data_IF_624540663595
#
_entry.id   IF_624540663595
#
_cell.length_a   1.000
_cell.length_b   1.000
_cell.length_c   1.000
_cell.angle_alpha   90.00
_cell.angle_beta   90.00
_cell.angle_gamma   90.00
#
_symmetry.space_group_name_H-M   'P 1'
#
loop_
_entity.id
_entity.type
_entity.pdbx_description
1 polymer ?
#
# COMPACT_ATOMS: atom_id res chain seq x y z
N UNK A 1 1.71 -41.52 118.29
CA UNK A 1 1.18 -41.07 117.72
C UNK A 1 0.85 -41.91 116.33
N UNK A 2 2.31 -41.93 115.42
CA UNK A 2 2.36 -42.87 114.56
C UNK A 2 1.57 -44.19 114.34
N UNK A 3 1.07 -44.49 114.75
CA UNK A 3 0.54 -46.39 115.57
C UNK A 3 -1.05 -46.21 115.22
N UNK A 4 -1.83 -44.77 115.35
CA UNK A 4 -3.12 -44.46 114.63
C UNK A 4 -3.14 -43.31 113.69
N UNK A 5 -2.13 -43.19 112.92
CA UNK A 5 -2.22 -42.71 111.55
C UNK A 5 -2.08 -44.02 110.20
N UNK A 6 -0.91 -44.63 110.81
CA UNK A 6 -0.93 -46.29 110.35
C UNK A 6 -2.74 -47.51 110.06
N UNK A 7 -2.92 -46.96 111.05
CA UNK A 7 -4.35 -47.79 111.34
C UNK A 7 -5.12 -47.36 110.20
N UNK A 8 -5.58 -45.55 110.44
CA UNK A 8 -6.89 -45.43 109.47
C UNK A 8 -6.17 -45.39 107.94
N UNK A 9 -4.73 -45.76 107.79
CA UNK A 9 -4.14 -45.23 105.89
C UNK A 9 -4.38 -46.79 105.66
N UNK A 10 -4.28 -47.90 106.72
CA UNK A 10 -4.19 -49.47 106.36
C UNK A 10 -6.30 -49.55 105.85
N UNK A 11 -6.93 -49.02 106.56
CA UNK A 11 -8.60 -48.99 106.23
C UNK A 11 -9.26 -48.27 104.87
N UNK A 12 -8.10 -47.31 105.15
CA UNK A 12 -8.39 -46.70 103.60
C UNK A 12 -8.07 -47.62 102.24
N UNK A 13 -7.12 -47.94 102.56
CA UNK A 13 -6.78 -48.81 101.21
C UNK A 13 -7.18 -50.24 101.55
N UNK A 14 -7.68 -50.58 102.74
CA UNK A 14 -8.79 -51.73 102.43
C UNK A 14 -10.09 -51.43 101.59
N UNK A 15 -10.33 -50.40 101.57
CA UNK A 15 -11.77 -50.10 100.98
C UNK A 15 -11.49 -49.27 99.46
N UNK A 16 -10.82 -48.90 99.08
CA UNK A 16 -10.00 -48.45 97.89
C UNK A 16 -9.87 -49.74 97.04
N UNK A 17 -9.32 -50.78 97.74
CA UNK A 17 -8.84 -52.42 96.66
C UNK A 17 -10.37 -53.00 96.49
N UNK A 18 -10.95 -53.23 97.54
CA UNK A 18 -12.70 -53.80 97.65
C UNK A 18 -13.40 -53.15 96.38
N UNK A 19 -13.75 -51.69 96.35
CA UNK A 19 -14.26 -51.11 95.33
C UNK A 19 -13.74 -51.13 93.97
N UNK A 20 -12.17 -51.65 94.16
CA UNK A 20 -11.36 -51.51 92.63
C UNK A 20 -11.77 -53.28 91.98
N UNK A 21 -11.82 -54.15 93.31
CA UNK A 21 -11.70 -55.53 92.88
C UNK A 21 -13.55 -55.86 92.12
N UNK A 22 -14.50 -55.06 93.12
CA UNK A 22 -15.88 -54.97 92.22
C UNK A 22 -16.31 -55.17 91.55
N UNK A 23 -15.76 -53.68 90.62
CA UNK A 23 -15.77 -52.97 89.75
C UNK A 23 -14.90 -54.07 88.52
N UNK A 24 -14.14 -54.95 88.44
CA UNK A 24 -13.58 -55.55 88.16
C UNK A 24 -12.87 -57.08 88.38
N UNK A 25 -14.14 -57.78 88.75
CA UNK A 25 -14.12 -59.07 88.98
C UNK A 25 -14.25 -59.96 87.85
N UNK A 26 -13.28 -61.06 87.51
CA UNK A 26 -12.85 -61.41 86.19
C UNK A 26 -14.31 -62.82 86.07
N UNK A 27 -15.30 -61.98 85.26
CA UNK A 27 -16.07 -64.01 85.13
C UNK A 27 -15.44 -65.20 85.09
N UNK A 28 -14.70 -65.77 85.74
CA UNK A 28 -14.16 -67.19 85.59
C UNK A 28 -15.62 -67.86 85.85
N UNK A 29 -15.89 -68.22 84.64
CA UNK A 29 -17.30 -68.72 84.15
C UNK A 29 -16.69 -69.92 83.54
N UNK A 30 -16.76 -71.29 83.92
CA UNK A 30 -16.36 -72.27 83.16
C UNK A 30 -17.89 -73.07 83.00
N UNK A 31 -18.95 -72.71 83.44
CA UNK A 31 -20.07 -73.03 83.12
C UNK A 31 -21.05 -72.70 82.44
N UNK A 32 -20.84 -71.48 81.57
CA UNK A 32 -21.28 -71.05 80.06
C UNK A 32 -21.01 -71.62 78.77
N UNK A 33 -20.10 -72.20 78.35
CA UNK A 33 -20.03 -72.74 77.19
C UNK A 33 -21.05 -73.15 76.01
N UNK A 34 -21.62 -73.85 76.24
CA UNK A 34 -23.08 -74.04 75.43
C UNK A 34 -24.39 -73.23 75.39
N UNK A 35 -24.58 -71.81 76.39
CA UNK A 35 -25.17 -71.39 76.01
C UNK A 35 -24.76 -69.88 75.49
N UNK A 36 -23.49 -69.51 75.42
CA UNK A 36 -23.43 -68.60 74.26
C UNK A 36 -22.61 -69.03 73.35
N UNK A 37 -22.70 -70.20 73.26
CA UNK A 37 -22.13 -70.94 71.60
C UNK A 37 -23.00 -70.28 70.54
N UNK A 38 -24.39 -70.34 70.75
CA UNK A 38 -25.21 -70.12 69.39
C UNK A 38 -25.11 -68.38 69.03
N UNK A 39 -25.70 -67.38 69.70
CA UNK A 39 -25.03 -66.21 69.48
C UNK A 39 -23.61 -65.99 68.79
N UNK A 40 -22.50 -66.78 69.22
CA UNK A 40 -21.65 -66.52 68.70
C UNK A 40 -21.60 -67.28 67.24
N UNK A 41 -22.24 -68.54 67.46
CA UNK A 41 -22.42 -69.01 65.67
C UNK A 41 -22.95 -68.41 64.94
N UNK A 42 -24.03 -67.73 64.99
CA UNK A 42 -25.01 -66.97 64.28
C UNK A 42 -23.87 -65.91 64.14
N UNK A 43 -23.22 -64.83 64.76
CA UNK A 43 -22.35 -63.94 64.23
C UNK A 43 -21.35 -64.16 63.00
N UNK A 44 -20.78 -65.40 63.12
CA UNK A 44 -19.93 -66.29 62.48
C UNK A 44 -20.65 -66.24 61.33
N UNK A 45 -21.65 -66.70 60.89
CA UNK A 45 -22.47 -66.66 59.85
C UNK A 45 -22.81 -65.83 59.12
N UNK A 46 -23.39 -64.21 59.99
CA UNK A 46 -23.25 -63.64 59.22
C UNK A 46 -22.11 -62.79 58.94
N UNK A 47 -20.84 -62.80 59.47
CA UNK A 47 -19.61 -62.16 59.49
C UNK A 47 -19.14 -63.12 57.60
N UNK A 48 -19.35 -64.20 57.82
CA UNK A 48 -19.17 -64.88 56.85
C UNK A 48 -19.94 -64.55 55.21
N UNK A 49 -21.33 -64.42 55.33
CA UNK A 49 -22.11 -63.53 54.23
C UNK A 49 -21.39 -62.15 54.23
N UNK A 50 -21.30 -61.53 54.89
CA UNK A 50 -20.38 -59.85 54.59
C UNK A 50 -19.43 -60.15 53.94
N UNK A 51 -18.67 -61.31 54.17
CA UNK A 51 -17.25 -61.72 53.81
C UNK A 51 -17.19 -62.47 52.06
N UNK A 52 -18.70 -62.74 52.04
CA UNK A 52 -18.60 -63.58 50.42
C UNK A 52 -19.64 -62.41 49.64
N UNK A 53 -20.10 -61.34 50.45
CA UNK A 53 -20.72 -60.38 49.48
C UNK A 53 -20.01 -58.91 49.23
N UNK A 54 -18.65 -58.80 50.32
CA UNK A 54 -18.01 -57.97 49.89
C UNK A 54 -16.68 -58.75 48.92
N UNK A 55 -16.49 -59.91 49.07
CA UNK A 55 -15.81 -60.76 48.32
C UNK A 55 -16.28 -60.54 46.54
N UNK A 56 -17.40 -60.69 46.71
CA UNK A 56 -18.36 -60.55 45.10
C UNK A 56 -18.18 -59.05 44.18
N UNK A 57 -18.51 -57.98 45.49
CA UNK A 57 -18.18 -56.57 45.21
C UNK A 57 -16.76 -56.00 44.59
N UNK A 58 -15.97 -56.82 45.79
CA UNK A 58 -14.28 -56.72 44.56
C UNK A 58 -14.17 -57.10 43.27
N UNK A 59 -14.90 -58.33 43.08
CA UNK A 59 -14.92 -58.96 41.63
C UNK A 59 -15.68 -58.26 40.67
N UNK A 60 -16.72 -57.64 41.01
CA UNK A 60 -17.19 -56.88 40.36
C UNK A 60 -16.65 -55.03 40.06
N UNK A 61 -15.61 -54.38 40.90
CA UNK A 61 -15.25 -53.66 40.64
C UNK A 61 -13.62 -53.36 40.21
N UNK A 62 -13.47 -54.85 40.52
CA UNK A 62 -12.66 -55.53 39.40
C UNK A 62 -12.20 -55.80 37.95
N UNK A 63 -13.48 -55.93 37.69
CA UNK A 63 -14.04 -56.03 36.40
C UNK A 63 -14.18 -54.84 35.66
N UNK A 64 -14.96 -53.39 36.33
CA UNK A 64 -15.13 -52.68 36.36
C UNK A 64 -14.36 -51.66 36.19
N UNK A 65 -13.12 -51.75 36.90
CA UNK A 65 -11.61 -51.27 36.69
C UNK A 65 -10.80 -52.26 35.02
N UNK A 66 -10.78 -53.24 34.69
CA UNK A 66 -10.45 -53.68 34.43
C UNK A 66 -10.97 -53.25 32.47
N UNK A 67 -12.46 -52.98 32.69
CA UNK A 67 -13.36 -52.40 31.63
C UNK A 67 -12.76 -50.86 30.74
N UNK A 68 -12.53 -50.61 32.28
CA UNK A 68 -12.20 -48.43 31.99
C UNK A 68 -10.72 -48.78 31.35
N UNK A 69 -9.94 -49.48 32.12
CA UNK A 69 -8.31 -49.44 31.62
C UNK A 69 -8.61 -50.18 30.23
N UNK A 70 -8.49 -50.88 29.58
CA UNK A 70 -9.29 -51.25 28.55
C UNK A 70 -9.95 -50.90 27.20
N UNK A 71 -10.85 -49.61 27.84
CA UNK A 71 -11.20 -48.17 27.55
C UNK A 71 -10.60 -46.75 27.15
N UNK A 72 -9.66 -46.87 28.51
CA UNK A 72 -8.55 -45.64 28.50
C UNK A 72 -7.31 -46.22 27.14
N UNK A 73 -7.42 -47.48 27.13
CA UNK A 73 -5.91 -47.80 26.49
C UNK A 73 -6.67 -47.89 24.86
N UNK A 74 -7.82 -48.03 25.10
CA UNK A 74 -8.17 -47.60 23.30
C UNK A 74 -8.58 -46.49 22.70
N UNK A 75 -9.02 -45.80 23.96
CA UNK A 75 -8.81 -44.17 23.90
C UNK A 75 -7.66 -43.64 23.71
N UNK A 76 -6.79 -43.80 24.28
CA UNK A 76 -5.02 -43.22 24.04
C UNK A 76 -4.80 -43.79 22.52
N UNK A 77 -4.95 -44.91 22.32
CA UNK A 77 -4.52 -45.30 20.48
C UNK A 77 -4.86 -44.79 19.55
N UNK A 78 -6.53 -43.87 19.82
CA UNK A 78 -7.22 -43.55 18.64
C UNK A 78 -7.19 -42.25 19.17
N UNK A 79 -6.56 -41.56 20.26
CA UNK A 79 -5.56 -39.92 19.81
C UNK A 79 -4.20 -40.25 19.30
N UNK A 80 -3.75 -41.20 19.61
CA UNK A 80 -2.62 -40.70 19.44
C UNK A 80 -2.53 -41.29 17.20
N UNK A 81 -3.35 -41.95 16.96
CA UNK A 81 -3.55 -41.71 15.23
C UNK A 81 -4.07 -40.54 14.98
N UNK A 82 -5.15 -40.05 15.38
CA UNK A 82 -5.59 -38.80 15.07
C UNK A 82 -4.64 -38.04 15.09
N UNK A 83 -3.82 -37.73 16.62
CA UNK A 83 -2.80 -36.69 16.11
C UNK A 83 -1.52 -36.81 15.03
N UNK A 84 -1.14 -38.22 14.88
CA UNK A 84 -0.45 -38.93 13.80
C UNK A 84 -0.51 -37.76 12.56
N UNK A 85 -2.17 -38.50 12.27
CA UNK A 85 -2.50 -38.05 10.61
C UNK A 85 -2.66 -36.56 10.69
N UNK A 86 -3.08 -36.08 12.03
CA UNK A 86 -3.25 -34.19 12.01
C UNK A 86 -2.08 -33.89 11.77
N UNK A 87 -0.64 -34.22 12.41
CA UNK A 87 0.51 -34.16 12.08
C UNK A 87 1.07 -34.08 10.38
N UNK A 88 0.83 -35.35 10.14
CA UNK A 88 1.29 -35.51 8.54
C UNK A 88 0.39 -34.81 7.79
N UNK A 89 -0.62 -34.29 8.01
CA UNK A 89 -1.89 -33.51 6.83
C UNK A 89 -0.87 -31.94 7.26
N UNK A 90 -0.64 -31.30 8.56
CA UNK A 90 -0.13 -30.15 8.63
C UNK A 90 1.06 -30.22 8.23
N UNK A 91 1.72 -31.07 8.38
CA UNK A 91 3.23 -30.91 7.36
C UNK A 91 3.39 -30.73 6.01
N UNK A 92 2.11 -32.02 4.94
CA UNK A 92 1.43 -32.01 3.66
C UNK A 92 1.24 -30.46 3.46
N UNK A 93 0.48 -29.23 4.59
CA UNK A 93 -0.24 -28.38 3.93
C UNK A 93 1.03 -27.33 4.17
N UNK A 94 1.99 -27.11 5.05
CA UNK A 94 2.90 -26.00 5.13
C UNK A 94 3.70 -26.37 3.93
N UNK A 95 4.14 -27.66 3.86
CA UNK A 95 5.01 -27.85 2.34
C UNK A 95 4.42 -27.35 1.19
N UNK A 96 3.17 -27.37 0.86
CA UNK A 96 2.27 -26.97 -0.30
C UNK A 96 1.70 -25.48 -0.54
N UNK A 97 1.50 -25.15 0.39
CA UNK A 97 1.07 -23.79 0.34
C UNK A 97 2.20 -22.57 -0.09
N UNK A 98 3.29 -23.01 0.59
CA UNK A 98 4.29 -21.98 -0.07
C UNK A 98 4.80 -21.92 -1.38
N UNK A 99 4.95 -23.56 -1.90
CA UNK A 99 5.17 -23.80 -3.85
C UNK A 99 4.19 -23.15 -4.17
N UNK A 100 2.48 -23.26 -4.01
CA UNK A 100 1.61 -22.69 -4.99
C UNK A 100 1.77 -21.10 -5.08
N UNK A 101 1.87 -20.74 -3.68
CA UNK A 101 2.42 -19.23 -3.45
C UNK A 101 3.11 -18.91 -4.29
N UNK A 102 4.52 -19.26 -4.34
CA UNK A 102 5.39 -18.93 -5.04
C UNK A 102 4.96 -19.28 -6.84
N UNK A 103 4.59 -20.03 -7.51
CA UNK A 103 4.04 -20.65 -8.60
C UNK A 103 3.00 -19.71 -8.88
N UNK A 104 2.50 -19.15 -7.95
CA UNK A 104 1.22 -17.72 -8.91
C UNK A 104 1.85 -16.72 -9.02
N UNK A 105 2.86 -16.19 -7.59
CA UNK A 105 3.61 -14.90 -7.63
C UNK A 105 4.82 -15.14 -9.26
N UNK A 106 5.50 -16.03 -9.36
CA UNK A 106 5.90 -16.59 -10.26
C UNK A 106 5.05 -16.06 -12.01
N UNK A 107 3.80 -16.71 -11.72
CA UNK A 107 2.90 -16.66 -13.10
C UNK A 107 2.52 -14.50 -12.94
N UNK A 108 2.36 -14.34 -11.97
CA UNK A 108 1.53 -12.95 -11.68
C UNK A 108 2.91 -12.07 -12.60
N UNK A 109 4.04 -12.13 -12.18
CA UNK A 109 5.61 -11.06 -12.28
C UNK A 109 5.84 -11.91 -14.06
N UNK A 110 5.12 -12.81 -14.74
CA UNK A 110 5.28 -13.17 -16.17
C UNK A 110 4.60 -12.35 -17.04
N UNK A 111 3.13 -12.53 -16.34
CA UNK A 111 2.16 -11.77 -16.78
C UNK A 111 1.98 -10.39 -16.98
N UNK A 112 2.57 -9.67 -15.78
CA UNK A 112 2.49 -8.59 -15.66
C UNK A 112 3.57 -7.87 -16.54
N UNK A 113 5.05 -8.51 -16.69
CA UNK A 113 5.92 -8.04 -17.36
C UNK A 113 5.93 -8.41 -18.72
N UNK A 114 5.20 -9.07 -19.45
CA UNK A 114 4.22 -9.17 -20.47
C UNK A 114 3.52 -8.07 -20.75
N UNK A 115 2.62 -7.03 -19.98
CA UNK A 115 1.74 -6.61 -19.79
C UNK A 115 2.35 -5.06 -20.33
N UNK A 116 3.65 -4.93 -19.24
CA UNK A 116 4.15 -4.32 -19.41
C UNK A 116 5.00 -3.56 -20.89
N UNK A 117 5.16 -4.88 -21.38
CA UNK A 117 6.18 -4.73 -22.89
C UNK A 117 4.86 -4.56 -24.14
N UNK A 118 3.66 -4.84 -23.73
CA UNK A 118 2.29 -4.62 -24.50
C UNK A 118 2.45 -3.25 -24.46
N UNK A 119 1.82 -2.79 -23.00
CA UNK A 119 1.90 -0.90 -22.60
C UNK A 119 2.92 0.13 -23.70
N UNK A 120 4.31 -0.74 -23.59
CA UNK A 120 5.40 0.18 -23.74
C UNK A 120 5.46 0.27 -25.77
N UNK A 121 4.53 -1.04 -25.91
CA UNK A 121 4.30 -1.11 -27.47
C UNK A 121 3.39 0.29 -27.88
N UNK A 122 2.08 0.35 -27.53
CA UNK A 122 0.88 0.88 -27.74
C UNK A 122 1.75 2.70 -27.59
N UNK A 123 2.37 2.85 -26.18
CA UNK A 123 3.34 3.93 -26.10
C UNK A 123 3.64 4.26 -27.06
N UNK A 124 4.63 4.14 -27.74
CA UNK A 124 5.67 3.99 -28.82
C UNK A 124 4.72 4.47 -30.51
N UNK A 125 3.48 3.43 -30.31
CA UNK A 125 3.09 3.93 -31.36
C UNK A 125 2.23 5.01 -31.34
N UNK A 126 1.56 5.60 -30.31
CA UNK A 126 1.01 6.74 -29.67
C UNK A 126 1.71 7.86 -30.02
N UNK A 127 3.00 7.62 -29.85
CA UNK A 127 4.26 8.77 -29.44
C UNK A 127 4.13 9.20 -31.09
N UNK A 128 4.46 7.97 -31.82
CA UNK A 128 4.57 8.00 -33.43
C UNK A 128 3.34 8.52 -34.59
N UNK A 129 2.19 8.09 -34.04
CA UNK A 129 1.29 8.70 -34.62
C UNK A 129 1.04 10.07 -34.22
N UNK A 130 1.24 10.42 -32.98
CA UNK A 130 1.09 12.05 -32.87
C UNK A 130 2.57 13.01 -33.04
N UNK A 131 3.28 12.20 -33.24
CA UNK A 131 4.78 13.06 -34.24
C UNK A 131 5.22 13.22 -33.18
N UNK A 132 5.05 13.48 -31.66
CA UNK A 132 5.76 13.82 -30.70
C UNK A 132 6.97 13.73 -30.72
N UNK A 133 8.10 14.90 -30.82
CA UNK A 133 9.22 14.82 -30.95
C UNK A 133 10.15 16.47 -30.62
N UNK A 134 11.04 15.81 -30.09
CA UNK A 134 11.69 17.26 -29.88
C UNK A 134 12.77 17.80 -31.13
N UNK A 135 12.19 19.25 -31.54
CA UNK A 135 13.32 19.66 -33.03
C UNK A 135 14.25 20.86 -32.33
N UNK A 136 15.43 20.50 -32.93
CA UNK A 136 16.50 21.78 -32.93
C UNK A 136 15.88 23.02 -33.58
N UNK A 137 15.49 24.46 -33.44
CA UNK A 137 15.03 25.80 -33.79
C UNK A 137 16.86 25.56 -34.43
N UNK A 138 16.79 25.88 -36.01
CA UNK A 138 18.18 26.21 -36.92
C UNK A 138 17.95 28.10 -36.28
N UNK A 139 18.91 28.19 -35.15
CA UNK A 139 19.06 29.73 -35.30
C UNK A 139 18.68 30.58 -36.30
N UNK A 140 18.52 31.41 -36.77
CA UNK A 140 18.30 32.00 -38.07
C UNK A 140 19.52 33.12 -37.97
N UNK A 141 20.71 33.24 -36.76
CA UNK A 141 21.58 34.16 -36.72
C UNK A 141 22.70 34.44 -37.35
N UNK A 142 22.59 33.22 -38.05
CA UNK A 142 24.05 33.55 -38.90
C UNK A 142 23.94 33.51 -40.41
N UNK A 143 22.87 33.42 -41.12
CA UNK A 143 22.82 33.90 -42.60
C UNK A 143 22.85 35.04 -42.99
N UNK A 144 23.07 36.02 -42.33
CA UNK A 144 23.10 37.54 -42.76
C UNK A 144 24.76 38.21 -42.89
N UNK A 145 25.45 36.46 -42.47
CA UNK A 145 27.25 37.46 -42.74
C UNK A 145 27.96 36.89 -44.16
N UNK A 146 27.45 36.34 -44.40
CA UNK A 146 27.80 35.48 -45.76
C UNK A 146 27.52 35.96 -47.13
N UNK A 147 27.49 37.11 -47.06
CA UNK A 147 27.29 38.31 -48.36
C UNK A 147 28.54 39.07 -48.29
N UNK A 148 29.56 38.88 -48.67
CA UNK A 148 30.85 39.53 -49.20
C UNK A 148 31.53 38.58 -50.09
N UNK A 149 31.14 39.83 -51.83
CA UNK A 149 31.97 38.66 -52.72
C UNK A 149 33.56 38.83 -52.55
N UNK A 150 34.57 37.89 -51.95
CA UNK A 150 36.18 37.77 -52.66
C UNK A 150 36.52 37.13 -53.34
N UNK A 151 36.55 37.43 -54.46
CA UNK A 151 37.26 36.50 -55.53
C UNK A 151 38.25 36.06 -55.47
N UNK A 152 38.52 34.90 -55.77
CA UNK A 152 39.72 34.74 -56.46
C UNK A 152 39.64 33.07 -56.73
N UNK A 153 39.94 32.78 -58.31
CA UNK A 153 40.21 31.76 -58.73
C UNK A 153 41.21 30.77 -58.23
N UNK A 154 40.86 29.29 -58.52
CA UNK A 154 41.60 28.20 -58.37
C UNK A 154 40.71 26.77 -58.86
N UNK A 155 40.30 26.76 -60.50
CA UNK A 155 40.74 25.72 -61.20
C UNK A 155 41.11 24.28 -60.18
N UNK A 156 40.38 23.56 -60.67
CA UNK A 156 40.28 22.10 -61.41
C UNK A 156 39.54 20.62 -60.77
N UNK A 157 39.01 20.15 -62.09
CA UNK A 157 39.13 19.15 -62.38
C UNK A 157 37.38 18.00 -61.27
N UNK A 158 36.74 17.28 -61.98
CA UNK A 158 36.33 16.84 -62.71
C UNK A 158 35.42 16.10 -62.41
N UNK A 159 34.01 15.33 -63.24
CA UNK A 159 33.90 14.13 -63.19
C UNK A 159 32.31 13.92 -62.50
N UNK A 160 31.19 14.02 -63.67
CA UNK A 160 30.24 13.49 -63.71
C UNK A 160 29.11 12.94 -62.79
N UNK A 161 27.68 13.00 -63.02
CA UNK A 161 26.76 13.39 -64.41
C UNK A 161 25.28 12.60 -64.05
N UNK A 162 24.36 13.10 -64.26
CA UNK A 162 23.52 13.18 -64.62
C UNK A 162 21.98 12.12 -63.88
N UNK A 163 21.14 13.36 -63.70
CA UNK A 163 19.66 13.63 -63.99
C UNK A 163 18.92 12.21 -64.51
N UNK A 164 17.95 11.78 -63.47
CA UNK A 164 16.98 12.85 -63.35
C UNK A 164 15.70 12.43 -62.52
N UNK A 165 14.75 13.67 -62.17
CA UNK A 165 13.53 13.54 -61.28
C UNK A 165 12.73 13.04 -62.49
N UNK A 166 11.43 12.18 -62.75
CA UNK A 166 10.19 12.39 -63.09
C UNK A 166 9.25 11.53 -62.44
N UNK A 167 8.63 11.71 -61.75
CA UNK A 167 6.93 12.28 -61.58
C UNK A 167 5.66 11.70 -61.74
N UNK A 168 4.95 10.86 -60.84
CA UNK A 168 3.30 11.04 -61.23
C UNK A 168 2.77 10.70 -60.20
N UNK A 169 1.99 11.77 -59.60
CA UNK A 169 0.42 12.37 -59.90
C UNK A 169 -0.62 11.25 -59.82
N UNK A 170 -1.75 11.47 -58.89
CA UNK A 170 -2.80 10.66 -58.99
C UNK A 170 -3.94 12.02 -58.18
N UNK A 171 -4.92 12.53 -58.51
CA UNK A 171 -5.61 13.51 -58.46
C UNK A 171 -6.90 13.30 -57.88
N UNK A 172 -8.08 14.04 -57.72
CA UNK A 172 -9.61 13.67 -58.02
C UNK A 172 -10.05 13.36 -56.43
N UNK A 173 -11.65 13.98 -55.99
CA UNK A 173 -12.20 15.21 -56.33
C UNK A 173 -12.76 15.72 -54.96
N UNK A 174 -12.55 17.19 -55.54
CA UNK A 174 -13.91 18.10 -54.94
C UNK A 174 -15.32 17.51 -54.91
N UNK A 175 -16.04 18.11 -53.77
CA UNK A 175 -17.17 18.92 -53.94
C UNK A 175 -17.94 19.46 -52.73
N UNK A 176 -18.34 20.28 -53.06
CA UNK A 176 -18.88 21.51 -52.32
C UNK A 176 -20.30 21.38 -51.31
N UNK A 177 -20.57 21.73 -50.71
CA UNK A 177 -21.92 21.92 -50.35
C UNK A 177 -22.13 23.53 -49.55
N UNK A 178 -22.69 24.70 -50.37
CA UNK A 178 -23.49 25.53 -49.40
C UNK A 178 -24.70 25.34 -48.73
N UNK A 179 -24.66 26.43 -47.39
CA UNK A 179 -25.96 26.59 -47.29
C UNK A 179 -25.49 27.43 -45.73
N UNK A 180 -25.85 28.58 -45.34
CA UNK A 180 -26.84 29.69 -45.88
C UNK A 180 -27.71 29.87 -44.70
N UNK A 181 -27.96 30.93 -43.73
CA UNK A 181 -29.12 31.59 -43.31
C UNK A 181 -29.32 31.42 -42.22
N UNK A 182 -29.94 33.13 -41.72
CA UNK A 182 -30.73 33.17 -40.37
C UNK A 182 -30.00 33.07 -39.11
N UNK A 183 -30.51 34.03 -38.29
CA UNK A 183 -30.64 35.27 -38.22
C UNK A 183 -31.46 35.88 -36.50
N UNK A 184 -31.09 36.62 -35.87
CA UNK A 184 -31.84 37.43 -34.90
C UNK A 184 -30.94 36.88 -33.47
N UNK A 185 -31.07 38.23 -32.84
CA UNK A 185 -30.56 39.30 -32.57
C UNK A 185 -31.66 38.69 -30.93
N UNK A 186 -31.15 39.06 -29.76
CA UNK A 186 -31.70 39.24 -28.47
C UNK A 186 -30.59 40.01 -27.63
N UNK A 187 -30.72 41.41 -27.65
CA UNK A 187 -30.65 42.15 -26.14
C UNK A 187 -31.13 41.76 -25.31
N UNK A 188 -30.57 41.66 -24.02
CA UNK A 188 -30.94 42.01 -22.80
C UNK A 188 -29.82 42.46 -22.07
N UNK A 189 -30.52 43.63 -21.98
CA UNK A 189 -29.33 44.99 -21.01
C UNK A 189 -29.17 43.95 -19.48
N UNK A 190 -28.08 44.42 -18.70
CA UNK A 190 -28.51 43.92 -17.73
C UNK A 190 -27.14 45.03 -17.04
N UNK A 191 -27.30 45.98 -16.20
CA UNK A 191 -26.38 46.88 -15.41
C UNK A 191 -25.88 46.52 -14.48
N UNK A 192 -25.17 47.01 -13.99
CA UNK A 192 -24.55 47.10 -12.08
C UNK A 192 -24.82 46.69 -11.22
N UNK A 193 -23.42 46.11 -10.55
CA UNK A 193 -23.37 46.33 -9.49
C UNK A 193 -21.60 45.67 -9.18
N UNK A 194 -20.59 46.70 -8.56
CA UNK A 194 -20.33 47.73 -7.97
C UNK A 194 -20.08 47.14 -6.64
N UNK A 195 -18.33 46.86 -7.21
CA UNK A 195 -17.59 46.79 -5.76
C UNK A 195 -16.00 47.54 -5.78
N UNK A 196 -15.71 48.67 -5.51
CA UNK A 196 -14.56 49.07 -4.83
C UNK A 196 -13.64 48.67 -5.27
N UNK A 197 -13.17 49.49 -5.77
CA UNK A 197 -11.04 49.87 -6.09
C UNK A 197 -10.76 50.42 -4.87
N UNK A 198 -9.16 49.83 -4.63
CA UNK A 198 -8.69 50.17 -3.44
C UNK A 198 -7.49 51.29 -4.56
N UNK A 199 -7.30 52.20 -4.13
CA UNK A 199 -6.18 53.01 -4.66
C UNK A 199 -5.48 53.13 -3.99
N UNK A 200 -3.97 52.92 -4.26
CA UNK A 200 -2.53 53.25 -4.47
C UNK A 200 -1.98 54.51 -4.97
N UNK A 201 -1.67 55.94 -4.38
CA UNK A 201 -1.47 56.71 -5.08
C UNK A 201 0.00 57.13 -5.58
N UNK A 202 0.41 57.41 -6.18
CA UNK A 202 2.04 57.84 -6.53
C UNK A 202 2.90 58.65 -6.40
N UNK A 203 4.46 58.72 -5.63
CA UNK A 203 5.04 59.54 -5.61
C UNK A 203 6.53 59.56 -6.36
N UNK A 204 6.69 60.75 -7.22
CA UNK A 204 7.93 61.00 -7.96
C UNK A 204 9.44 60.87 -7.09
N UNK A 205 10.23 60.77 -7.77
CA UNK A 205 11.42 61.04 -7.60
C UNK A 205 12.63 60.41 -8.88
N UNK A 206 13.36 61.54 -9.73
CA UNK A 206 14.37 61.17 -10.45
C UNK A 206 15.62 60.49 -9.49
N UNK A 207 16.27 59.50 -9.88
CA UNK A 207 17.57 59.82 -9.74
C UNK A 207 18.31 58.69 -11.04
N UNK A 208 19.44 59.11 -11.13
CA UNK A 208 19.99 58.68 -12.53
C UNK A 208 20.83 57.63 -12.03
N UNK A 209 21.05 56.45 -13.02
CA UNK A 209 21.95 55.47 -12.66
C UNK A 209 22.74 55.08 -13.70
N UNK A 210 24.09 56.00 -14.49
CA UNK A 210 24.70 54.58 -15.33
C UNK A 210 24.28 53.35 -15.43
N UNK A 211 24.45 53.50 -17.36
CA UNK A 211 24.60 52.39 -18.13
C UNK A 211 25.73 52.23 -18.72
N UNK A 212 26.69 51.17 -17.93
CA UNK A 212 27.89 50.34 -18.18
C UNK A 212 27.36 49.22 -19.12
N UNK A 213 27.60 49.11 -20.01
CA UNK A 213 27.11 47.78 -20.57
C UNK A 213 28.03 47.09 -20.37
N UNK A 214 27.63 45.76 -20.00
CA UNK A 214 28.32 43.98 -19.77
C UNK A 214 27.21 43.31 -20.67
N UNK A 215 27.80 43.13 -21.46
CA UNK A 215 27.46 42.26 -22.74
C UNK A 215 27.02 41.07 -21.81
N UNK A 216 25.79 40.91 -21.74
CA UNK A 216 25.41 38.96 -21.68
C UNK A 216 25.35 38.51 -22.26
N UNK A 217 26.00 37.27 -22.36
CA UNK A 217 26.37 36.04 -22.90
C UNK A 217 24.63 35.75 -22.64
N UNK A 218 23.96 36.08 -23.46
CA UNK A 218 22.50 35.62 -24.12
C UNK A 218 23.31 33.60 -23.73
N UNK A 219 23.24 32.80 -22.78
CA UNK A 219 23.23 31.35 -23.13
C UNK A 219 22.77 30.82 -24.53
N UNK A 220 22.94 30.14 -25.30
CA UNK A 220 22.60 29.62 -26.29
C UNK A 220 21.48 27.98 -25.90
N UNK A 221 20.98 28.38 -24.75
CA UNK A 221 20.02 26.70 -24.19
C UNK A 221 18.38 26.90 -24.65
N UNK A 222 18.24 28.08 -25.69
CA UNK A 222 16.89 27.47 -26.73
C UNK A 222 16.91 27.12 -27.90
N UNK A 223 17.64 26.02 -28.09
CA UNK A 223 17.62 25.37 -29.06
C UNK A 223 16.73 24.61 -29.76
N UNK A 224 16.20 23.66 -28.54
CA UNK A 224 15.28 22.50 -28.46
C UNK A 224 13.76 23.08 -28.50
N UNK A 225 12.57 22.65 -29.38
CA UNK A 225 11.21 23.09 -29.31
C UNK A 225 10.57 21.52 -29.39
N UNK A 226 9.55 21.37 -28.65
CA UNK A 226 8.88 20.01 -28.75
C UNK A 226 7.54 20.60 -29.69
N UNK A 227 7.58 19.36 -30.46
CA UNK A 227 6.28 19.56 -31.48
C UNK A 227 5.31 18.34 -31.39
N UNK A 228 4.16 18.41 -31.61
CA UNK A 228 2.83 17.37 -31.70
C UNK A 228 2.04 17.68 -32.66
N UNK A 229 1.85 16.54 -33.48
CA UNK A 229 1.32 16.96 -34.86
C UNK A 229 1.88 18.02 -35.93
N UNK A 230 3.25 18.43 -36.11
CA UNK A 230 4.10 19.18 -36.59
C UNK A 230 3.72 20.88 -35.59
N UNK A 231 2.84 20.90 -35.05
CA UNK A 231 2.21 21.91 -33.94
C UNK A 231 3.51 22.35 -33.13
N UNK A 232 4.27 23.76 -33.06
CA UNK A 232 5.21 23.83 -32.67
C UNK A 232 4.25 24.40 -30.96
N UNK A 233 4.96 23.98 -29.68
CA UNK A 233 4.79 24.62 -28.59
C UNK A 233 5.70 25.64 -27.76
N UNK A 234 4.85 26.98 -27.45
CA UNK A 234 5.47 27.77 -26.51
C UNK A 234 6.36 27.17 -25.15
N UNK A 235 7.69 27.98 -25.76
CA UNK A 235 8.24 27.68 -24.26
C UNK A 235 8.34 28.83 -23.29
N UNK A 236 8.03 30.27 -23.67
CA UNK A 236 8.11 31.10 -22.51
C UNK A 236 7.09 31.12 -21.98
N UNK A 237 6.17 30.47 -21.93
CA UNK A 237 4.93 30.68 -21.35
C UNK A 237 3.75 31.93 -22.24
N UNK A 238 4.19 32.60 -22.67
CA UNK A 238 3.73 33.61 -23.33
C UNK A 238 2.60 33.04 -24.38
N UNK A 239 1.36 32.30 -23.73
CA UNK A 239 0.45 32.14 -24.64
C UNK A 239 -0.09 32.85 -26.11
N UNK A 240 -0.13 34.16 -25.79
CA UNK A 240 -1.13 35.55 -25.75
C UNK A 240 -0.46 35.70 -27.20
N UNK A 241 0.74 35.58 -27.18
CA UNK A 241 1.52 36.24 -28.56
C UNK A 241 1.43 34.87 -30.09
N UNK A 242 1.70 33.96 -29.26
CA UNK A 242 0.93 32.40 -30.16
C UNK A 242 -0.20 32.43 -31.27
N UNK A 243 -0.54 32.12 -31.93
CA UNK A 243 -1.48 31.77 -33.29
C UNK A 243 -2.50 31.04 -32.06
N UNK A 244 -3.67 31.64 -31.86
CA UNK A 244 -4.79 30.93 -31.19
C UNK A 244 -5.18 29.79 -32.07
N UNK A 245 -5.04 29.81 -32.93
CA UNK A 245 -5.65 28.61 -33.68
C UNK A 245 -4.65 27.46 -33.41
N UNK A 246 -3.82 27.62 -33.56
CA UNK A 246 -2.61 26.89 -33.41
C UNK A 246 -2.46 26.25 -32.25
N UNK A 247 -2.42 27.51 -31.27
CA UNK A 247 -2.47 26.65 -29.46
C UNK A 247 -3.47 25.73 -29.44
N UNK A 248 -4.91 26.32 -29.80
CA UNK A 248 -6.06 25.26 -29.52
C UNK A 248 -6.24 23.84 -29.89
N UNK A 249 -5.00 24.06 -31.10
CA UNK A 249 -5.29 22.63 -31.59
C UNK A 249 -4.33 22.02 -31.19
N UNK A 250 -2.99 22.77 -30.75
CA UNK A 250 -2.08 21.92 -30.23
C UNK A 250 -2.48 21.36 -28.54
N UNK A 251 -3.29 22.15 -28.30
CA UNK A 251 -3.93 21.77 -26.95
C UNK A 251 -4.77 20.38 -27.21
N UNK A 252 -5.73 20.75 -27.89
CA UNK A 252 -6.74 19.15 -28.84
C UNK A 252 -5.72 17.94 -28.68
N UNK A 253 -4.22 18.03 -29.80
CA UNK A 253 -3.79 17.11 -29.38
C UNK A 253 -2.57 16.42 -28.26
N UNK A 254 -2.89 17.37 -27.83
CA UNK A 254 -2.25 16.83 -26.17
C UNK A 254 -2.99 16.58 -25.60
N UNK A 255 -4.44 16.88 -25.32
CA UNK A 255 -5.82 16.06 -24.71
C UNK A 255 -5.96 14.89 -24.88
N UNK A 256 -6.23 14.91 -26.67
CA UNK A 256 -6.44 13.47 -27.18
C UNK A 256 -5.38 12.25 -26.85
N UNK A 257 -4.36 12.53 -26.90
CA UNK A 257 -2.99 12.39 -26.75
C UNK A 257 -2.96 11.65 -25.33
N UNK A 258 -3.28 12.30 -24.18
CA UNK A 258 -2.94 12.19 -22.86
C UNK A 258 -4.45 11.23 -22.43
N UNK A 259 -5.30 11.13 -23.24
CA UNK A 259 -6.61 10.33 -22.90
C UNK A 259 -5.88 8.96 -23.50
N UNK A 260 -5.84 8.47 -24.14
CA UNK A 260 -5.36 8.02 -24.74
C UNK A 260 -4.34 7.17 -24.14
N UNK A 261 -3.42 8.02 -23.73
CA UNK A 261 -2.13 7.73 -22.72
C UNK A 261 -2.55 7.05 -21.48
N UNK A 262 -3.39 7.70 -21.06
CA UNK A 262 -3.91 7.05 -19.65
C UNK A 262 -4.69 5.95 -19.72
N UNK A 263 -5.72 5.87 -20.87
CA UNK A 263 -6.33 4.56 -20.88
C UNK A 263 -5.49 3.65 -21.42
N UNK A 264 -4.18 3.34 -22.03
CA UNK A 264 -3.24 2.58 -22.19
C UNK A 264 -2.83 2.20 -20.77
N UNK A 265 -2.07 2.99 -19.97
CA UNK A 265 -1.98 2.58 -18.63
C UNK A 265 -2.50 2.63 -17.90
N UNK A 266 -4.01 2.47 -17.75
CA UNK A 266 -5.06 2.34 -17.04
C UNK A 266 -4.74 3.20 -15.78
N UNK A 267 -4.43 4.43 -15.56
CA UNK A 267 -4.21 5.70 -14.98
C UNK A 267 -4.85 6.03 -14.44
N UNK A 268 -5.55 6.50 -13.49
CA UNK A 268 -7.30 7.19 -13.32
C UNK A 268 -6.71 9.07 -13.19
N UNK A 269 -7.21 9.64 -13.81
CA UNK A 269 -6.88 11.10 -14.06
C UNK A 269 -7.48 11.87 -12.85
N UNK A 270 -6.53 12.74 -12.07
CA UNK A 270 -7.31 13.42 -11.12
C UNK A 270 -8.29 14.41 -11.69
N UNK A 271 -8.24 14.99 -12.99
CA UNK A 271 -9.20 15.97 -13.84
C UNK A 271 -9.79 14.89 -14.74
N UNK A 272 -11.58 15.11 -14.76
CA UNK A 272 -11.73 14.80 -16.59
C UNK A 272 -11.98 15.91 -17.62
N UNK A 273 -10.87 15.02 -18.42
CA UNK A 273 -10.48 16.11 -19.60
C UNK A 273 -11.05 15.42 -20.77
N UNK A 274 -12.06 16.33 -21.30
CA UNK A 274 -13.18 16.05 -22.58
C UNK A 274 -12.38 16.46 -23.90
N UNK A 275 -12.25 15.45 -24.70
CA UNK A 275 -11.40 15.96 -26.22
C UNK A 275 -12.64 16.54 -26.85
N UNK A 276 -12.50 17.72 -27.11
CA UNK A 276 -13.66 18.10 -28.96
C UNK A 276 -12.58 18.93 -29.73
N UNK A 277 -11.11 18.54 -29.57
CA UNK A 277 -10.49 19.23 -30.77
C UNK A 277 -9.98 20.90 -30.25
N UNK A 278 -10.01 21.70 -30.94
CA UNK A 278 -9.84 23.01 -30.63
C UNK A 278 -10.61 23.63 -29.63
N UNK A 279 -11.52 23.15 -29.19
CA UNK A 279 -12.37 23.48 -28.51
C UNK A 279 -13.02 22.46 -26.90
N UNK A 280 -11.77 21.58 -26.30
CA UNK A 280 -11.48 20.75 -25.69
C UNK A 280 -11.67 21.42 -24.44
N UNK A 281 -11.84 20.80 -22.98
CA UNK A 281 -11.84 21.42 -21.71
C UNK A 281 -12.18 20.24 -20.48
N UNK A 282 -10.99 20.85 -19.35
CA UNK A 282 -11.39 20.11 -18.20
C UNK A 282 -12.19 20.13 -17.57
N UNK A 283 -12.40 19.55 -16.57
CA UNK A 283 -13.43 19.43 -15.43
C UNK A 283 -13.29 18.54 -14.29
N UNK A 284 -13.25 19.33 -12.99
CA UNK A 284 -13.34 19.02 -11.38
C UNK A 284 -13.87 18.27 -11.37
N UNK A 285 -13.89 16.67 -10.89
CA UNK A 285 -14.71 16.08 -10.17
C UNK A 285 -15.35 16.45 -9.17
N UNK A 286 -15.38 17.46 -8.27
CA UNK A 286 -16.08 17.97 -6.91
C UNK A 286 -16.09 18.97 -7.31
N UNK A 287 -15.86 20.18 -7.89
CA UNK A 287 -16.38 21.56 -7.94
C UNK A 287 -17.86 21.73 -8.10
N UNK A 288 -18.80 21.88 -7.92
CA UNK A 288 -20.20 22.61 -8.20
C UNK A 288 -19.95 23.89 -7.79
N UNK A 289 -19.18 24.48 -7.80
CA UNK A 289 -18.89 26.25 -7.44
C UNK A 289 -18.61 26.87 -8.49
N UNK A 290 -18.57 26.48 -9.71
CA UNK A 290 -18.19 27.54 -10.84
C UNK A 290 -19.58 27.15 -11.83
N UNK A 291 -20.20 27.89 -12.18
CA UNK A 291 -21.64 27.53 -12.69
C UNK A 291 -21.74 26.64 -14.15
N UNK A 292 -20.79 26.17 -14.88
CA UNK A 292 -20.56 25.54 -15.88
C UNK A 292 -19.48 24.24 -15.04
N UNK A 293 -18.58 24.23 -14.39
CA UNK A 293 -17.36 23.13 -13.87
C UNK A 293 -16.45 23.06 -14.94
N UNK A 294 -17.02 23.55 -15.84
CA UNK A 294 -15.85 22.92 -17.42
C UNK A 294 -14.63 24.42 -16.98
N UNK A 295 -13.55 24.41 -17.34
CA UNK A 295 -12.58 24.98 -17.85
C UNK A 295 -11.92 25.07 -18.90
N UNK A 296 -11.99 26.04 -19.92
CA UNK A 296 -11.74 26.42 -21.64
C UNK A 296 -10.34 25.53 -21.47
N UNK A 297 -10.18 24.31 -22.70
CA UNK A 297 -8.34 24.26 -22.66
C UNK A 297 -8.33 24.70 -24.30
N UNK A 298 -9.10 26.30 -24.77
CA UNK A 298 -8.42 26.87 -25.75
C UNK A 298 -8.91 28.29 -25.35
N UNK A 299 -7.98 29.06 -25.79
CA UNK A 299 -7.84 30.35 -25.61
C UNK A 299 -8.74 30.86 -26.82
N UNK A 300 -9.26 32.48 -26.07
CA UNK A 300 -10.29 33.48 -26.36
C UNK A 300 -9.86 34.76 -25.73
N UNK A 301 -10.00 35.67 -26.94
CA UNK A 301 -9.77 37.26 -26.30
C UNK A 301 -10.77 36.99 -24.67
N UNK A 302 -11.73 36.47 -24.48
CA UNK A 302 -12.44 36.54 -23.33
C UNK A 302 -12.52 35.93 -21.95
N UNK A 303 -11.00 34.74 -22.32
CA UNK A 303 -11.48 33.55 -21.70
C UNK A 303 -10.40 33.26 -21.14
N UNK A 304 -9.16 34.49 -20.65
CA UNK A 304 -7.41 34.17 -20.35
C UNK A 304 -7.56 33.50 -19.37
N UNK A 305 -8.44 34.09 -18.34
CA UNK A 305 -8.64 33.31 -16.69
C UNK A 305 -8.83 32.16 -16.72
N UNK A 306 -10.03 31.90 -16.95
CA UNK A 306 -10.57 30.40 -17.24
C UNK A 306 -10.00 29.45 -18.36
N UNK A 307 -8.81 30.01 -19.02
CA UNK A 307 -8.08 29.17 -19.62
C UNK A 307 -6.78 28.79 -19.22
N UNK A 308 -6.22 29.70 -18.50
CA UNK A 308 -5.22 29.46 -17.45
C UNK A 308 -5.09 28.18 -16.12
N UNK A 309 -6.72 28.31 -16.13
CA UNK A 309 -6.99 27.26 -14.62
C UNK A 309 -6.98 25.92 -15.33
N UNK A 310 -7.60 25.86 -16.53
CA UNK A 310 -7.66 24.83 -17.40
C UNK A 310 -6.42 24.01 -17.74
N UNK A 311 -5.77 25.00 -18.35
CA UNK A 311 -4.20 24.73 -18.72
C UNK A 311 -3.40 24.12 -17.34
N UNK A 312 -3.65 24.56 -16.15
CA UNK A 312 -2.98 24.08 -14.96
C UNK A 312 -3.64 22.79 -14.74
N UNK A 313 -4.64 22.41 -14.58
CA UNK A 313 -5.48 20.92 -14.42
C UNK A 313 -5.29 20.60 -15.68
N UNK A 314 -4.97 20.45 -16.63
CA UNK A 314 -4.74 19.52 -17.53
C UNK A 314 -2.87 19.26 -17.18
N UNK A 315 -1.88 20.51 -17.05
CA UNK A 315 -0.57 19.85 -17.21
C UNK A 315 -0.48 19.42 -15.20
N UNK A 316 -1.47 19.18 -14.26
CA UNK A 316 -1.48 18.53 -13.11
C UNK A 316 -1.95 16.91 -13.58
N UNK A 317 -2.62 17.01 -14.52
CA UNK A 317 -2.96 15.40 -15.13
C UNK A 317 -1.75 15.04 -15.58
N UNK A 318 -0.95 15.67 -16.46
CA UNK A 318 0.56 14.90 -16.52
C UNK A 318 1.06 14.83 -15.62
N UNK A 319 1.23 15.68 -15.17
CA UNK A 319 2.83 15.43 -14.01
C UNK A 319 1.87 14.52 -13.03
N UNK A 320 0.70 13.96 -12.69
CA UNK A 320 0.33 12.90 -11.98
C UNK A 320 1.03 11.53 -13.29
N UNK A 321 0.43 12.15 -14.51
CA UNK A 321 0.67 10.31 -15.04
C UNK A 321 2.26 10.31 -15.34
N UNK A 322 3.16 11.52 -15.24
CA UNK A 322 4.51 11.33 -15.34
C UNK A 322 4.96 10.98 -13.62
N UNK A 323 4.24 11.09 -12.61
CA UNK A 323 4.33 10.76 -11.19
C UNK A 323 4.36 9.43 -11.25
N UNK A 324 2.81 8.66 -11.86
CA UNK A 324 3.01 7.19 -11.94
C UNK A 324 3.54 6.54 -12.57
N UNK A 325 4.34 7.34 -13.61
CA UNK A 325 5.81 6.22 -14.53
C UNK A 325 7.08 6.67 -13.60
N UNK A 326 7.03 6.83 -12.29
CA UNK A 326 8.56 7.08 -11.40
C UNK A 326 9.32 8.41 -12.01
N UNK A 327 8.52 9.26 -12.54
CA UNK A 327 9.04 10.83 -13.15
C UNK A 327 8.41 11.86 -11.76
N UNK A 328 9.32 12.34 -11.40
CA UNK A 328 8.58 13.26 -10.29
C UNK A 328 9.12 14.89 -10.79
N UNK A 329 8.24 15.81 -11.02
CA UNK A 329 8.38 16.92 -12.34
C UNK A 329 8.67 17.79 -10.79
N UNK A 330 9.58 18.84 -11.02
CA UNK A 330 9.90 20.30 -9.84
C UNK A 330 8.10 21.03 -10.36
N UNK A 331 7.85 22.00 -9.16
CA UNK A 331 6.55 22.77 -9.69
C UNK A 331 7.16 23.03 -10.54
N UNK A 332 8.29 23.77 -10.95
CA UNK A 332 8.41 24.88 -11.55
C UNK A 332 8.19 24.70 -13.06
N UNK A 333 8.61 23.36 -13.07
CA UNK A 333 8.61 22.58 -14.49
C UNK A 333 7.19 21.87 -15.07
N UNK A 334 5.94 22.58 -14.21
CA UNK A 334 4.87 21.52 -14.74
C UNK A 334 4.16 22.26 -15.92
N UNK A 335 4.43 23.49 -15.93
CA UNK A 335 4.33 24.19 -17.04
C UNK A 335 4.65 23.74 -18.35
N UNK A 336 5.44 22.59 -18.40
CA UNK A 336 6.14 22.87 -19.67
C UNK A 336 5.53 21.04 -20.57
N UNK A 337 4.30 21.99 -20.47
CA UNK A 337 3.42 20.68 -21.30
C UNK A 337 4.01 18.98 -22.16
N UNK A 338 4.34 19.67 -23.05
CA UNK A 338 4.91 18.65 -24.22
C UNK A 338 6.02 17.94 -23.24
N UNK A 339 6.97 18.71 -23.08
CA UNK A 339 8.03 17.91 -22.87
C UNK A 339 7.96 17.01 -21.20
N UNK A 340 7.05 17.62 -20.36
CA UNK A 340 6.35 16.39 -19.46
C UNK A 340 5.68 15.35 -20.16
N UNK A 341 4.60 15.38 -21.11
CA UNK A 341 3.95 14.83 -21.87
C UNK A 341 4.86 13.41 -22.61
N UNK A 342 6.17 14.03 -23.34
CA UNK A 342 7.34 13.53 -24.00
C UNK A 342 7.49 12.49 -22.81
N UNK A 343 8.01 12.89 -21.66
CA UNK A 343 9.24 12.68 -20.61
C UNK A 343 8.24 11.00 -20.08
N UNK A 344 6.58 11.51 -20.10
CA UNK A 344 6.10 10.04 -19.77
C UNK A 344 6.12 9.00 -20.83
N UNK A 345 6.07 9.10 -21.99
CA UNK A 345 6.33 8.10 -23.11
C UNK A 345 7.47 7.38 -23.01
N UNK A 346 8.51 8.11 -22.24
CA UNK A 346 9.68 7.66 -22.34
C UNK A 346 10.71 6.87 -20.68
N UNK A 347 9.45 7.24 -19.92
CA UNK A 347 9.83 6.81 -18.99
C UNK A 347 10.50 5.19 -18.47
N UNK A 348 11.05 5.10 -17.89
CA UNK A 348 12.24 3.78 -17.73
C UNK A 348 11.02 2.48 -16.91
N UNK A 349 10.35 3.21 -16.41
CA UNK A 349 8.96 2.54 -15.27
C UNK A 349 7.48 2.81 -16.53
N UNK A 350 7.56 2.82 -17.38
CA UNK A 350 6.69 2.93 -18.16
C UNK A 350 5.70 1.59 -18.48
N UNK A 351 4.22 1.87 -18.15
CA UNK A 351 3.26 0.22 -18.12
C UNK A 351 3.86 -0.32 -16.81
N UNK A 352 4.32 0.37 -15.71
CA UNK A 352 4.15 -0.10 -14.19
C UNK A 352 3.20 0.17 -13.93
N UNK A 353 2.23 -0.94 -13.18
CA UNK A 353 1.11 -1.08 -12.33
C UNK A 353 1.17 -0.44 -10.75
N UNK A 354 0.81 0.49 -10.93
CA UNK A 354 0.16 1.47 -9.52
C UNK A 354 0.35 0.87 -8.13
N UNK A 355 -0.32 -0.28 -8.29
CA UNK A 355 -0.73 -1.34 -7.27
C UNK A 355 0.49 -2.47 -6.80
N UNK A 356 1.45 -2.18 -8.03
CA UNK A 356 2.63 -3.41 -7.49
C UNK A 356 3.44 -2.55 -6.86
N UNK A 357 3.44 -3.27 -5.44
CA UNK A 357 4.66 -2.81 -4.72
C UNK A 357 5.93 -2.83 -5.09
N UNK A 358 7.18 -1.65 -5.18
CA UNK A 358 7.57 -1.39 -5.75
C UNK A 358 8.60 -2.65 -5.18
N UNK A 359 9.21 -3.22 -5.79
CA UNK A 359 9.94 -4.48 -6.20
C UNK A 359 11.80 -4.41 -5.26
N UNK A 360 12.00 -3.05 -5.17
CA UNK A 360 13.33 -2.27 -5.02
C UNK A 360 13.31 -1.20 -4.28
N UNK A 361 12.72 -0.77 -3.18
CA UNK A 361 13.78 -0.41 -2.12
C UNK A 361 13.75 -1.33 -1.09
N UNK A 362 15.14 -1.57 -0.86
CA UNK A 362 15.45 -2.50 0.04
C UNK A 362 15.02 -2.52 1.39
N UNK A 363 14.36 -3.29 1.81
CA UNK A 363 13.68 -3.53 3.04
C UNK A 363 14.88 -3.18 4.29
N UNK A 364 14.18 -1.99 5.11
CA UNK A 364 15.14 -1.21 5.28
C UNK A 364 15.66 -1.88 6.48
N UNK A 365 16.82 -2.48 6.09
CA UNK A 365 17.49 -3.43 7.53
C UNK A 365 18.22 -2.38 8.31
N UNK A 366 17.52 -2.55 9.45
CA UNK A 366 17.27 -2.15 10.68
C UNK A 366 18.26 -2.94 11.66
N UNK A 367 19.35 -3.36 10.45
CA UNK A 367 20.82 -4.50 11.65
C UNK A 367 20.88 -3.23 12.39
N UNK A 368 20.37 -2.61 13.48
CA UNK A 368 21.30 -2.47 14.61
C UNK A 368 22.33 -3.26 15.18
N UNK A 369 23.35 -3.06 14.47
CA UNK A 369 24.77 -3.41 14.46
C UNK A 369 24.79 -3.27 16.51
N UNK A 370 25.05 -4.24 16.79
CA UNK A 370 24.87 -4.18 18.36
C UNK A 370 26.41 -3.43 18.55
N UNK A 371 26.44 -2.50 19.53
CA UNK A 371 27.79 -2.28 19.84
C UNK A 371 28.55 -3.31 20.45
N UNK A 372 30.29 -3.06 19.74
CA UNK A 372 31.22 -3.85 20.48
C UNK A 372 31.65 -3.35 21.74
N UNK A 373 31.87 -3.82 22.36
CA UNK A 373 32.59 -3.76 24.04
C UNK A 373 33.27 -3.10 24.47
N UNK A 374 33.47 -1.84 24.71
CA UNK A 374 34.22 -0.94 25.34
C UNK A 374 33.95 -1.40 26.58
N UNK A 375 35.15 -1.90 27.28
CA UNK A 375 35.32 -1.55 28.61
C UNK A 375 35.08 -0.41 29.10
N UNK A 376 34.50 -0.49 30.19
CA UNK A 376 34.47 0.48 31.65
C UNK A 376 34.13 -0.33 32.83
N UNK A 377 34.54 -0.08 33.75
CA UNK A 377 35.06 -0.84 35.37
C UNK A 377 33.54 -0.58 36.12
N UNK A 378 33.35 -1.33 37.04
CA UNK A 378 32.75 -1.52 38.13
C UNK A 378 33.04 -0.05 39.10
N UNK A 379 32.38 0.09 39.83
CA UNK A 379 32.05 -0.40 41.10
C UNK A 379 30.61 -0.78 41.51
N UNK A 380 30.79 -2.33 42.14
CA UNK A 380 30.61 -3.04 43.47
C UNK A 380 29.95 -1.45 44.32
N UNK A 381 28.49 -1.95 45.19
CA UNK A 381 28.17 -2.75 45.93
C UNK A 381 26.63 -2.09 46.04
N UNK A 382 25.30 -3.43 46.16
CA UNK A 382 24.81 -3.61 47.88
C UNK A 382 23.28 -4.52 46.91
N UNK A 383 23.77 -5.88 46.99
CA UNK A 383 22.91 -6.64 48.24
C UNK A 383 21.90 -6.49 48.75
N UNK A 384 20.61 -7.04 48.47
CA UNK A 384 19.87 -7.70 49.15
C UNK A 384 18.76 -8.20 47.93
N UNK A 385 18.54 -9.49 48.22
CA UNK A 385 17.39 -10.89 48.57
C UNK A 385 15.98 -10.30 47.80
N UNK A 386 15.35 -11.15 47.04
CA UNK A 386 14.69 -12.03 47.71
C UNK A 386 13.35 -12.08 46.44
N UNK A 387 12.59 -13.47 46.52
CA UNK A 387 12.18 -14.00 45.24
C UNK A 387 10.71 -14.02 45.04
N UNK A 388 10.63 -15.07 44.01
CA UNK A 388 9.27 -15.75 43.21
C UNK A 388 8.09 -14.87 43.29
N UNK A 389 6.81 -14.70 41.97
CA UNK A 389 5.76 -14.91 42.39
C UNK A 389 4.98 -15.44 40.81
N UNK A 390 4.67 -16.43 40.41
CA UNK A 390 4.12 -16.76 39.62
C UNK A 390 2.45 -16.46 39.31
N UNK A 391 2.07 -15.19 37.70
CA UNK A 391 0.76 -14.96 37.63
C UNK A 391 0.33 -15.70 36.25
N UNK A 392 -0.34 -16.75 36.00
CA UNK A 392 -1.10 -16.86 34.93
C UNK A 392 -2.39 -15.84 34.94
N UNK A 393 -2.64 -15.47 34.16
CA UNK A 393 -4.19 -15.13 33.81
C UNK A 393 -4.18 -15.11 31.69
N UNK A 394 -5.30 -15.92 31.88
CA UNK A 394 -6.02 -15.90 30.18
C UNK A 394 -6.70 -15.24 29.59
N UNK A 395 -7.36 -14.71 28.42
CA UNK A 395 -8.15 -14.19 27.47
C UNK A 395 -8.22 -14.28 26.80
N UNK A 396 -9.49 -14.88 26.54
CA UNK A 396 -10.15 -15.54 25.10
C UNK A 396 -11.01 -15.10 24.64
N UNK A 397 -11.04 -14.48 23.34
CA UNK A 397 -11.73 -13.76 22.66
C UNK A 397 -12.38 -14.79 21.66
N UNK A 398 -13.74 -14.93 21.48
CA UNK A 398 -14.84 -15.05 20.86
C UNK A 398 -15.15 -13.94 20.34
N UNK A 399 -15.53 -14.53 18.69
CA UNK A 399 -15.54 -13.82 17.47
C UNK A 399 -16.72 -14.53 17.05
N UNK A 400 -17.65 -14.26 17.23
CA UNK A 400 -19.37 -14.28 16.42
C UNK A 400 -20.19 -13.81 15.89
N UNK A 401 -19.89 -12.99 14.94
CA UNK A 401 -21.35 -12.27 14.00
C UNK A 401 -20.70 -12.08 12.52
#
# INVERSE_FOLDING_TARGET
MLSKMLFKERDSLAQAIETHVSSHAPLTGFQSHQAQSAPVAARVVDLERRIAEARQKIAEDKQKIHNQRTLLNARKQSLMQSHATLSQDHLRLVTRLPKSHEESFILYKQTADRLMIVRRGFVRELVSIFRLRQVQRRSKITAAAALSPSRSLATLSSGGGLAASVANLGSFMSSTVKEARNSAAGLMTASVVGLAAAQATPRSSMDSFTTQQSGSMVSDEHLHEYRIVNVGWPKDGNFLQYPREKLNAGIGYVVHMLLLLSNYLEVPLPFKLINRGSKSYARAQNMEALESGQMPLYLTDTNADAFTVGLSMLNFDIAYVCYTQGLDIPLAQVPHTLENLAGACQAAHLGWDINRPPTSLTPFSLTLSPPSPHHHQRPRSELLHGPTDVMVLPFSLDFNK
#
